data_IF_640113291681
#
_entry.id   IF_640113291681
#
_cell.length_a   1.000
_cell.length_b   1.000
_cell.length_c   1.000
_cell.angle_alpha   90.00
_cell.angle_beta   90.00
_cell.angle_gamma   90.00
#
_symmetry.space_group_name_H-M   'P 1'
#
loop_
_entity.id
_entity.type
_entity.pdbx_description
1 polymer ?
#
# COMPACT_ATOMS: atom_id res chain seq x y z
N UNK A 1 -26.21 -21.43 6.94
CA UNK A 1 -25.28 -19.68 6.81
C UNK A 1 -24.12 -20.23 6.06
N UNK A 2 -23.49 -19.54 4.93
CA UNK A 2 -22.13 -19.89 4.14
C UNK A 2 -21.31 -19.31 5.41
N UNK A 3 -19.88 -20.25 5.57
CA UNK A 3 -18.99 -20.35 5.88
C UNK A 3 -18.45 -18.85 5.65
N UNK A 4 -17.62 -18.12 6.36
CA UNK A 4 -16.84 -16.77 6.25
C UNK A 4 -15.16 -17.16 5.72
N UNK A 5 -15.17 -16.76 4.35
CA UNK A 5 -14.02 -16.72 3.61
C UNK A 5 -12.75 -17.17 4.02
N UNK A 6 -11.73 -18.40 3.99
CA UNK A 6 -10.86 -18.33 4.30
C UNK A 6 -9.67 -17.16 4.73
N UNK A 7 -9.11 -17.27 6.17
CA UNK A 7 -8.36 -16.20 6.46
C UNK A 7 -7.36 -17.37 6.00
N UNK A 8 -6.42 -16.34 4.50
CA UNK A 8 -5.15 -16.53 3.95
C UNK A 8 -4.09 -15.93 5.34
N UNK A 9 -3.67 -16.67 5.74
CA UNK A 9 -2.65 -16.51 6.02
C UNK A 9 -1.51 -15.18 6.52
N UNK A 10 -2.06 -14.82 7.95
CA UNK A 10 -1.88 -13.54 8.52
C UNK A 10 -0.30 -14.05 8.81
N UNK A 11 0.84 -12.96 8.40
CA UNK A 11 2.06 -13.11 9.01
C UNK A 11 2.27 -12.48 10.13
N UNK A 12 3.11 -13.28 11.22
CA UNK A 12 3.11 -12.96 12.59
C UNK A 12 3.06 -11.62 12.78
N UNK A 13 3.30 -11.40 14.61
CA UNK A 13 3.21 -9.78 14.99
C UNK A 13 4.81 -8.97 15.02
N UNK A 14 4.67 -8.44 13.86
CA UNK A 14 5.54 -7.11 13.66
C UNK A 14 4.96 -6.34 13.44
N UNK A 15 4.39 -5.24 14.60
CA UNK A 15 4.05 -3.81 14.44
C UNK A 15 3.63 -3.44 13.13
N UNK A 16 2.35 -3.25 12.86
CA UNK A 16 1.04 -2.33 11.39
C UNK A 16 0.85 -3.98 10.82
N UNK A 17 -0.69 -4.40 10.75
CA UNK A 17 -1.31 -5.29 10.14
C UNK A 17 -1.86 -4.50 8.57
N UNK A 18 -1.80 -4.92 7.54
CA UNK A 18 -2.05 -4.32 6.46
C UNK A 18 -3.51 -5.72 5.88
N UNK A 19 -4.31 -4.73 5.28
CA UNK A 19 -5.27 -5.86 4.28
C UNK A 19 -5.52 -4.86 3.22
N UNK A 20 -5.83 -5.95 2.06
CA UNK A 20 -5.60 -5.42 1.00
C UNK A 20 -6.30 -6.14 0.41
N UNK A 21 -7.66 -5.38 -1.00
CA UNK A 21 -8.78 -6.11 -1.52
C UNK A 21 -8.55 -5.33 -2.84
N UNK A 22 -8.26 -6.72 -4.01
CA UNK A 22 -8.16 -6.48 -5.55
C UNK A 22 -6.88 -6.93 -5.79
N UNK A 23 -6.45 -7.14 -6.81
CA UNK A 23 -5.06 -7.10 -7.75
C UNK A 23 -3.77 -6.01 -6.89
N UNK A 24 -3.69 -6.60 -5.52
CA UNK A 24 -2.48 -5.63 -4.78
C UNK A 24 -1.56 -6.61 -4.52
N UNK A 25 -0.70 -6.46 -4.37
CA UNK A 25 0.72 -7.56 -4.21
C UNK A 25 1.37 -6.74 -3.06
N UNK A 26 1.52 -7.27 -2.01
CA UNK A 26 2.28 -6.75 -0.93
C UNK A 26 4.13 -7.13 -0.89
N UNK A 27 4.73 -6.02 -0.60
CA UNK A 27 6.09 -6.37 -0.57
C UNK A 27 6.95 -6.17 0.65
N UNK A 28 8.05 -6.90 1.32
CA UNK A 28 8.60 -5.70 2.27
C UNK A 28 9.28 -4.75 2.08
N UNK A 29 9.55 -4.24 2.99
CA UNK A 29 10.53 -2.96 3.15
C UNK A 29 12.10 -3.03 2.50
N UNK A 30 12.52 -4.43 3.00
CA UNK A 30 13.60 -4.67 2.16
C UNK A 30 13.74 -5.24 0.46
N UNK A 31 12.46 -5.08 -0.25
CA UNK A 31 12.53 -5.48 -1.43
C UNK A 31 12.48 -3.81 -2.31
N UNK A 32 12.30 -2.80 -1.75
CA UNK A 32 11.91 -1.53 -1.83
C UNK A 32 13.05 -1.09 -3.08
N UNK A 33 14.63 -1.39 -2.87
CA UNK A 33 15.73 -1.01 -3.89
C UNK A 33 15.75 -1.78 -5.04
N UNK A 34 15.15 -3.05 -5.22
CA UNK A 34 14.67 -3.64 -6.08
C UNK A 34 13.45 -3.34 -6.87
N UNK A 35 12.40 -2.90 -6.53
CA UNK A 35 10.91 -2.67 -7.40
C UNK A 35 10.71 -1.36 -7.47
N UNK A 36 10.51 -0.84 -8.47
CA UNK A 36 10.45 -0.06 -9.14
C UNK A 36 8.80 0.00 -9.95
N UNK A 37 8.14 1.10 -10.39
CA UNK A 37 7.04 0.95 -10.79
C UNK A 37 7.07 0.99 -12.32
N UNK A 38 6.35 0.05 -13.03
CA UNK A 38 6.51 0.00 -14.39
C UNK A 38 5.51 0.93 -15.57
N UNK A 39 6.54 1.62 -16.11
CA UNK A 39 5.30 2.41 -17.09
C UNK A 39 4.13 1.86 -18.18
N UNK A 40 2.84 1.93 -17.49
CA UNK A 40 1.28 1.47 -18.16
C UNK A 40 0.85 2.49 -17.92
N UNK A 41 0.05 2.64 -19.21
CA UNK A 41 -0.82 3.65 -19.47
C UNK A 41 -2.29 3.08 -19.19
N UNK A 42 -2.68 2.16 -18.44
CA UNK A 42 -3.70 1.61 -17.75
C UNK A 42 -4.29 2.24 -16.17
N UNK A 43 -4.69 3.12 -15.86
CA UNK A 43 -5.37 3.60 -14.61
C UNK A 43 -6.12 3.04 -14.08
N UNK A 44 -5.39 3.03 -12.92
CA UNK A 44 -6.21 2.14 -11.78
C UNK A 44 -6.33 3.23 -10.39
N UNK A 45 -7.50 2.97 -9.68
CA UNK A 45 -7.82 3.75 -8.55
C UNK A 45 -6.86 2.80 -7.44
N UNK A 46 -6.16 3.54 -6.30
CA UNK A 46 -5.75 2.80 -5.10
C UNK A 46 -6.24 3.61 -3.90
N UNK A 47 -7.25 3.51 -2.88
CA UNK A 47 -7.36 3.57 -1.64
C UNK A 47 -6.63 3.44 -0.57
N UNK A 48 -5.91 4.22 0.11
CA UNK A 48 -5.26 3.85 1.29
C UNK A 48 -6.28 4.69 2.50
N UNK A 49 -6.53 3.45 3.48
CA UNK A 49 -7.14 3.62 4.75
C UNK A 49 -6.43 3.32 5.86
N UNK A 50 -6.28 4.44 6.37
CA UNK A 50 -5.13 4.27 7.81
C UNK A 50 -6.49 4.04 9.03
N UNK A 51 -6.73 3.15 9.50
CA UNK A 51 -6.82 2.41 10.68
C UNK A 51 -6.19 2.37 11.90
N UNK A 52 -4.95 3.00 11.48
CA UNK A 52 -3.67 2.72 12.55
C UNK A 52 -4.30 3.84 13.32
N UNK A 53 -3.99 3.52 14.86
CA UNK A 53 -3.44 5.02 15.76
C UNK A 53 -2.36 6.29 15.37
N UNK A 54 -1.94 5.60 14.27
CA UNK A 54 -0.72 6.29 14.26
C UNK A 54 -1.15 7.13 12.85
N UNK A 55 -0.05 8.60 12.31
CA UNK A 55 -0.08 8.82 11.25
C UNK A 55 0.59 8.01 10.45
N UNK A 56 0.23 8.00 9.11
CA UNK A 56 1.03 7.25 7.92
C UNK A 56 1.04 8.33 7.21
N UNK A 57 2.52 7.75 5.96
CA UNK A 57 2.47 8.78 5.30
C UNK A 57 2.66 7.15 3.65
N UNK A 58 2.24 8.41 2.80
CA UNK A 58 2.01 7.05 1.77
C UNK A 58 2.73 7.92 0.21
N UNK A 59 4.14 7.04 -0.26
CA UNK A 59 5.00 7.11 -1.00
C UNK A 59 4.38 6.73 -2.12
N UNK A 60 4.55 6.93 -3.31
CA UNK A 60 4.63 6.16 -4.85
C UNK A 60 6.02 6.05 -5.07
N UNK A 61 6.92 4.71 -5.27
CA UNK A 61 7.84 4.64 -5.81
C UNK A 61 7.84 4.82 -7.67
N UNK A 62 8.71 5.77 -7.67
CA UNK A 62 8.90 6.27 -9.52
C UNK A 62 9.89 5.13 -9.91
N UNK A 63 9.88 4.60 -11.90
CA UNK A 63 10.83 3.86 -12.05
C UNK A 63 12.01 3.76 -12.11
N UNK A 64 12.79 4.79 -11.41
CA UNK A 64 14.05 4.46 -10.77
C UNK A 64 14.06 3.61 -8.99
N UNK A 65 12.79 3.78 -8.57
CA UNK A 65 12.65 2.90 -7.36
C UNK A 65 12.59 4.10 -6.30
N UNK A 66 12.53 5.45 -6.67
CA UNK A 66 12.81 6.72 -5.93
C UNK A 66 11.60 7.37 -5.19
N UNK A 67 11.05 7.22 -4.11
CA UNK A 67 10.31 7.83 -3.10
C UNK A 67 9.35 8.80 -3.68
N UNK A 68 8.05 9.03 -4.22
CA UNK A 68 7.70 10.50 -4.03
C UNK A 68 6.57 10.62 -3.44
N UNK A 69 6.24 11.56 -2.30
CA UNK A 69 5.65 11.43 -1.70
C UNK A 69 4.05 12.38 -1.98
N UNK A 70 2.81 11.52 -1.82
CA UNK A 70 1.43 11.45 -2.54
C UNK A 70 0.71 12.42 -1.46
N UNK A 71 1.29 11.26 0.19
CA UNK A 71 0.13 11.92 1.51
C UNK A 71 0.67 11.96 2.37
N UNK A 72 2.11 12.81 2.43
CA UNK A 72 2.92 13.00 3.57
C UNK A 72 2.37 12.67 5.04
N UNK A 73 1.33 13.01 5.41
CA UNK A 73 0.54 13.18 6.55
C UNK A 73 -0.89 12.49 6.34
N UNK A 74 -1.27 10.91 6.30
CA UNK A 74 -2.60 10.58 6.41
C UNK A 74 -2.97 10.20 8.04
N UNK A 75 -4.09 11.37 8.44
CA UNK A 75 -4.55 10.67 9.79
C UNK A 75 -4.64 8.96 9.99
N UNK A 76 -5.14 8.83 11.08
CA UNK A 76 -5.88 8.19 12.18
C UNK A 76 -7.86 8.31 11.21
N UNK A 77 -8.37 6.93 10.74
CA UNK A 77 -9.41 6.74 10.62
C UNK A 77 -9.55 7.88 9.05
N UNK A 78 -8.91 8.18 8.58
CA UNK A 78 -8.74 8.96 6.96
C UNK A 78 -8.47 8.36 6.06
N UNK A 79 -8.96 7.75 5.11
CA UNK A 79 -8.52 7.45 3.45
C UNK A 79 -8.03 8.53 2.88
N UNK A 80 -7.27 8.24 1.83
CA UNK A 80 -6.69 9.09 0.58
C UNK A 80 -6.81 7.71 -0.75
N UNK A 81 -7.38 8.32 -1.42
CA UNK A 81 -7.36 7.49 -3.22
C UNK A 81 -6.45 8.42 -4.02
N UNK A 82 -5.87 7.66 -3.98
CA UNK A 82 -4.80 8.38 -5.01
C UNK A 82 -5.20 7.49 -6.95
N UNK A 83 -4.78 7.93 -7.91
CA UNK A 83 -5.34 7.93 -9.04
C UNK A 83 -3.58 7.44 -9.85
N UNK A 84 -3.97 5.98 -9.81
CA UNK A 84 -2.13 5.15 -9.89
C UNK A 84 -2.14 4.54 -11.21
N UNK A 85 -1.53 4.20 -11.93
CA UNK A 85 -1.22 3.04 -12.99
C UNK A 85 -1.36 1.80 -12.72
N UNK A 86 -1.56 1.05 -13.49
CA UNK A 86 -0.86 -0.44 -13.21
C UNK A 86 0.44 -0.84 -13.21
N UNK A 87 1.00 -1.58 -12.05
CA UNK A 87 2.09 -1.95 -12.19
C UNK A 87 2.79 -0.97 -11.18
N UNK A 88 2.29 0.28 -11.10
CA UNK A 88 2.56 1.02 -9.65
C UNK A 88 2.98 0.71 -8.40
N UNK A 89 4.28 0.85 -7.72
CA UNK A 89 4.33 0.69 -6.47
C UNK A 89 4.43 1.99 -5.60
N UNK A 90 3.77 1.29 -4.31
CA UNK A 90 3.07 2.38 -3.30
C UNK A 90 3.68 1.57 -1.73
N UNK A 91 4.02 2.96 -1.43
CA UNK A 91 5.21 2.26 0.10
C UNK A 91 4.10 3.40 0.76
N UNK A 92 4.19 2.82 1.78
CA UNK A 92 3.28 2.89 3.10
C UNK A 92 4.54 3.17 4.14
N UNK A 93 4.49 4.36 4.95
CA UNK A 93 5.62 4.57 6.32
C UNK A 93 5.25 5.28 7.21
N UNK A 94 5.29 5.22 8.63
CA UNK A 94 4.53 5.97 9.28
C UNK A 94 5.51 7.37 9.40
N UNK A 95 4.93 7.95 10.31
CA UNK A 95 5.58 9.39 10.17
C UNK A 95 7.17 9.64 10.99
N UNK A 96 7.07 8.56 11.47
CA UNK A 96 9.02 8.86 11.51
C UNK A 96 9.57 8.25 10.41
N UNK A 97 8.56 7.99 8.87
CA UNK A 97 9.38 8.33 7.87
C UNK A 97 10.22 6.10 7.46
N UNK A 98 9.64 5.38 8.83
CA UNK A 98 9.94 3.66 8.70
C UNK A 98 8.61 2.92 7.93
N UNK A 99 9.85 2.52 7.03
CA UNK A 99 8.51 1.82 5.71
C UNK A 99 7.83 0.65 6.71
N UNK A 100 6.57 0.50 6.54
CA UNK A 100 5.60 -0.64 7.14
C UNK A 100 5.36 -1.41 6.08
N UNK A 101 5.37 -1.01 4.74
CA UNK A 101 4.99 -2.09 3.40
C UNK A 101 4.84 -1.28 2.15
N UNK A 102 5.50 -2.18 1.72
CA UNK A 102 5.08 -1.77 0.11
C UNK A 102 4.17 -2.64 -0.86
N UNK A 103 3.28 -1.85 -1.80
CA UNK A 103 1.95 -2.74 -2.68
C UNK A 103 1.91 -2.04 -3.96
N UNK A 104 2.27 -3.48 -4.80
CA UNK A 104 2.00 -2.87 -6.29
C UNK A 104 0.39 -3.05 -6.67
N UNK A 105 0.03 -2.23 -7.19
CA UNK A 105 -1.33 -2.03 -7.82
C UNK A 105 -1.01 -3.01 -8.96
N UNK A 106 -1.86 -3.87 -9.00
CA UNK A 106 -2.30 -4.39 -10.36
C UNK A 106 -3.77 -3.62 -11.36
N UNK A 107 -4.03 -4.64 -11.94
CA UNK A 107 -4.99 -4.12 -13.57
C UNK A 107 -6.35 -3.97 -12.95
N UNK A 108 -6.85 -3.87 -11.56
CA UNK A 108 -8.42 -3.83 -10.88
C UNK A 108 -8.74 -2.49 -9.85
N UNK A 109 -7.12 -2.00 -10.07
CA UNK A 109 -6.86 -1.10 -8.75
C UNK A 109 -7.49 -1.65 -7.12
N UNK A 110 -7.83 -1.18 -6.43
CA UNK A 110 -7.97 -1.54 -5.09
C UNK A 110 -8.04 -1.22 -4.12
N UNK A 111 -8.02 -1.48 -2.71
CA UNK A 111 -7.87 -0.73 -0.88
C UNK A 111 -6.86 -1.72 -0.34
N UNK A 112 -6.31 -0.43 0.17
CA UNK A 112 -4.93 -1.05 1.33
C UNK A 112 -5.70 0.04 2.71
N UNK A 113 -6.08 -1.02 3.32
CA UNK A 113 -6.31 -0.70 5.08
C UNK A 113 -5.17 -1.03 5.85
N UNK A 114 -4.76 -0.38 7.02
CA UNK A 114 -3.70 -0.33 7.76
C UNK A 114 -3.71 -0.48 9.34
N UNK A 115 -3.85 -1.19 9.80
CA UNK A 115 -4.12 -1.24 11.24
C UNK A 115 -3.01 -1.46 12.29
#
# INVERSE_FOLDING_TARGET
>A
MPPPPPVASQPPPAAHSFSFAGNLSRYSCADEGRLASARTTDGVQVTFDNQSPETVQIYWLDFDGSRVAYAPSLATGNAYSSNTYVNHLWLVANSNGRCLGIFTAGNTGGRITVY
#
